data_IF_442876388325
#
_entry.id   IF_442876388325
#
_cell.length_a   1.000
_cell.length_b   1.000
_cell.length_c   1.000
_cell.angle_alpha   90.00
_cell.angle_beta   90.00
_cell.angle_gamma   90.00
#
_symmetry.space_group_name_H-M   'P 1'
#
loop_
_entity.id
_entity.type
_entity.pdbx_description
1 polymer ?
#
# COMPACT_ATOMS: atom_id res chain seq x y z
N UNK A 1 -7.37 -6.64 15.02
CA UNK A 1 -5.87 -6.32 15.41
C UNK A 1 -5.45 -5.58 14.30
N UNK A 2 -5.35 -6.55 13.10
CA UNK A 2 -4.43 -6.06 12.30
C UNK A 2 -5.02 -5.11 10.88
N UNK A 3 -6.03 -4.74 10.73
CA UNK A 3 -6.97 -4.07 10.34
C UNK A 3 -7.03 -2.80 11.06
N UNK A 4 -7.49 -2.60 12.47
CA UNK A 4 -6.66 -0.94 13.02
C UNK A 4 -5.63 -0.72 12.73
N UNK A 5 -5.20 -1.40 13.04
CA UNK A 5 -3.10 -0.98 12.76
C UNK A 5 -2.74 -0.60 11.28
N UNK A 6 -3.08 -0.97 10.19
CA UNK A 6 -2.74 -0.31 8.88
C UNK A 6 -4.45 -0.34 7.36
N UNK A 7 -5.16 0.68 8.58
CA UNK A 7 -6.39 0.90 7.33
C UNK A 7 -5.96 2.40 6.80
N UNK A 8 -5.11 2.72 7.52
CA UNK A 8 -4.27 4.43 6.86
C UNK A 8 -3.77 4.13 5.14
N UNK A 9 -3.40 2.32 5.00
CA UNK A 9 -3.18 2.28 3.70
C UNK A 9 -4.31 2.05 2.88
N UNK A 10 -5.25 2.02 3.14
CA UNK A 10 -6.83 2.11 2.73
C UNK A 10 -6.81 3.43 1.56
N UNK A 11 -6.57 4.26 2.46
CA UNK A 11 -6.14 5.85 1.30
C UNK A 11 -6.13 5.80 -0.81
N UNK A 12 -5.20 4.81 -1.11
CA UNK A 12 -4.88 4.27 -1.85
C UNK A 12 -5.64 3.84 -2.95
N UNK A 13 -6.83 3.15 -2.38
CA UNK A 13 -7.70 1.77 -2.73
C UNK A 13 -9.08 2.15 -2.20
N UNK A 14 -9.94 2.51 -3.76
CA UNK A 14 -11.48 2.70 -3.82
C UNK A 14 -11.98 0.97 -3.19
N UNK A 15 -12.78 1.16 -2.24
CA UNK A 15 -13.51 -0.08 -1.56
C UNK A 15 -15.21 -0.38 -1.60
N UNK A 16 -15.75 -0.87 -1.98
CA UNK A 16 -16.90 -1.20 -2.15
C UNK A 16 -17.19 -2.61 -1.05
N UNK A 17 -17.86 -2.49 -0.26
CA UNK A 17 -17.57 -3.63 0.83
C UNK A 17 -19.81 -3.65 1.04
N UNK A 18 -20.13 -4.99 0.71
CA UNK A 18 -21.32 -5.26 1.12
C UNK A 18 -20.87 -6.08 2.04
N UNK A 19 -21.93 -5.92 3.33
CA UNK A 19 -22.16 -6.90 4.58
C UNK A 19 -23.53 -7.06 4.62
N UNK A 20 -23.85 -8.00 5.80
CA UNK A 20 -24.77 -7.97 6.49
C UNK A 20 -25.18 -6.22 7.11
N UNK A 21 -26.77 -6.32 7.43
CA UNK A 21 -26.64 -5.28 7.94
C UNK A 21 -26.73 -5.53 9.63
N UNK A 22 -27.51 -4.49 10.82
CA UNK A 22 -27.22 -4.75 12.22
C UNK A 22 -28.09 -5.43 12.41
N UNK A 23 -27.74 -6.73 12.35
CA UNK A 23 -29.09 -8.01 12.63
C UNK A 23 -29.06 -8.22 14.19
N UNK A 24 -30.09 -9.14 14.72
CA UNK A 24 -29.69 -9.73 15.83
C UNK A 24 -28.28 -10.30 16.74
N UNK A 25 -27.89 -10.78 15.57
CA UNK A 25 -26.22 -11.45 16.50
C UNK A 25 -25.11 -10.53 16.65
N UNK A 26 -23.82 -10.39 17.72
CA UNK A 26 -23.48 -9.59 17.99
C UNK A 26 -22.80 -9.15 16.65
N UNK A 27 -22.14 -7.90 16.21
CA UNK A 27 -21.17 -7.72 15.17
C UNK A 27 -20.00 -7.98 15.26
N UNK A 28 -19.48 -8.13 14.42
CA UNK A 28 -17.91 -8.60 14.26
C UNK A 28 -17.21 -7.27 14.43
N UNK A 29 -16.96 -6.48 16.10
CA UNK A 29 -16.84 -5.20 16.44
C UNK A 29 -15.26 -5.35 15.64
N UNK A 30 -14.32 -6.28 15.51
CA UNK A 30 -13.19 -6.09 15.53
C UNK A 30 -13.27 -4.96 13.57
N UNK A 31 -13.92 -5.87 12.44
CA UNK A 31 -14.16 -5.44 11.05
C UNK A 31 -14.73 -4.44 11.09
N UNK A 32 -16.24 -4.17 12.05
CA UNK A 32 -16.99 -3.01 12.14
C UNK A 32 -16.31 -1.41 12.41
N UNK A 33 -15.61 -2.00 13.63
CA UNK A 33 -14.59 -0.89 13.92
C UNK A 33 -13.74 -0.52 13.03
N UNK A 34 -13.75 -0.87 11.93
CA UNK A 34 -12.20 -0.59 10.91
C UNK A 34 -13.04 0.40 9.90
N UNK A 35 -14.70 -0.25 9.53
CA UNK A 35 -15.32 0.85 8.93
C UNK A 35 -15.82 1.84 9.48
N UNK A 36 -16.63 2.03 10.60
CA UNK A 36 -16.28 3.18 11.38
C UNK A 36 -15.38 3.99 11.38
N UNK A 37 -14.38 4.00 11.46
CA UNK A 37 -13.03 4.64 11.58
C UNK A 37 -12.78 5.33 10.30
N UNK A 38 -13.03 4.63 9.42
CA UNK A 38 -12.79 4.83 7.92
C UNK A 38 -13.84 6.04 7.33
N UNK A 39 -15.70 5.45 8.03
CA UNK A 39 -16.72 6.46 7.51
C UNK A 39 -16.12 7.63 8.33
N UNK A 40 -15.60 7.92 9.55
CA UNK A 40 -15.87 9.09 10.65
C UNK A 40 -14.39 9.89 9.88
N UNK A 41 -13.61 9.28 9.40
CA UNK A 41 -12.40 10.03 8.59
C UNK A 41 -12.92 10.23 7.23
N UNK A 42 -14.13 9.97 6.68
CA UNK A 42 -14.61 10.54 5.57
C UNK A 42 -13.50 10.71 4.48
N UNK A 43 -13.58 11.71 3.66
CA UNK A 43 -13.22 12.14 2.24
C UNK A 43 -12.15 12.00 2.03
N UNK A 44 -11.03 10.93 2.78
CA UNK A 44 -9.92 10.69 2.94
C UNK A 44 -9.74 8.90 2.30
N UNK A 45 -11.21 8.58 2.35
CA UNK A 45 -11.11 7.13 1.69
C UNK A 45 -11.97 7.10 0.80
N UNK A 46 -11.94 6.49 -0.44
CA UNK A 46 -13.03 6.34 -1.26
C UNK A 46 -13.84 4.56 -0.67
N UNK A 47 -14.31 4.80 -0.07
CA UNK A 47 -15.55 4.11 0.64
C UNK A 47 -17.03 4.22 0.76
N UNK A 48 -17.36 3.11 0.32
CA UNK A 48 -19.12 2.33 0.12
C UNK A 48 -19.35 1.25 0.90
N UNK A 49 -20.38 1.48 1.68
CA UNK A 49 -20.58 0.21 2.72
C UNK A 49 -22.13 -0.06 2.43
N UNK A 50 -22.23 -0.96 1.66
CA UNK A 50 -24.34 -1.30 1.74
C UNK A 50 -23.98 -2.21 2.39
N UNK A 51 -25.18 -2.29 3.52
CA UNK A 51 -25.68 -2.85 4.09
C UNK A 51 -27.05 -3.58 4.32
N UNK A 52 -27.35 -4.80 4.08
CA UNK A 52 -28.75 -5.10 3.64
C UNK A 52 -29.25 -5.47 5.34
N UNK A 53 -30.41 -4.96 5.80
CA UNK A 53 -30.92 -5.34 7.15
C UNK A 53 -32.27 -7.28 6.57
N UNK A 54 -31.51 -7.43 7.65
CA UNK A 54 -32.86 -8.86 8.05
C UNK A 54 -31.66 -10.32 6.66
N UNK A 55 -31.23 -9.70 6.16
CA UNK A 55 -30.39 -10.95 5.27
C UNK A 55 -28.65 -11.69 6.13
N UNK A 56 -28.91 -12.99 5.90
CA UNK A 56 -27.82 -13.33 6.37
C UNK A 56 -26.52 -13.66 5.88
N UNK A 57 -25.59 -14.98 6.04
CA UNK A 57 -24.52 -14.88 5.10
C UNK A 57 -25.02 -15.82 3.73
N UNK A 58 -25.23 -14.70 2.60
CA UNK A 58 -25.94 -14.52 1.73
C UNK A 58 -24.87 -14.00 0.50
N UNK A 59 -25.11 -14.56 -0.72
CA UNK A 59 -24.47 -14.59 -1.56
C UNK A 59 -24.10 -12.79 -1.85
N UNK A 60 -25.60 -11.66 -1.73
CA UNK A 60 -25.36 -10.53 -2.24
C UNK A 60 -25.49 -11.02 -4.05
N UNK A 61 -25.51 -11.30 -4.60
CA UNK A 61 -25.69 -11.44 -6.11
C UNK A 61 -26.09 -10.07 -6.93
N UNK A 62 -27.35 -9.93 -6.41
CA UNK A 62 -27.86 -8.69 -6.90
C UNK A 62 -27.01 -7.08 -6.95
N UNK A 63 -25.97 -6.89 -5.96
CA UNK A 63 -24.97 -6.29 -6.01
C UNK A 63 -23.99 -6.64 -7.14
N UNK A 64 -23.60 -7.46 -7.78
CA UNK A 64 -22.40 -7.61 -8.76
C UNK A 64 -22.42 -6.78 -9.79
N UNK A 65 -23.53 -6.41 -10.45
CA UNK A 65 -23.99 -5.19 -11.65
C UNK A 65 -23.47 -3.85 -10.97
N UNK A 66 -23.56 -3.40 -9.82
CA UNK A 66 -23.71 -1.97 -9.20
C UNK A 66 -21.87 -1.96 -8.76
N UNK A 67 -21.66 -3.56 -8.72
CA UNK A 67 -19.78 -2.98 -7.63
C UNK A 67 -19.39 -2.90 -9.59
N UNK A 68 -19.22 -4.07 -10.32
CA UNK A 68 -18.96 -3.39 -12.07
C UNK A 68 -19.26 -1.86 -12.05
N UNK A 69 -20.28 -1.26 -11.83
CA UNK A 69 -20.68 -0.15 -12.34
C UNK A 69 -19.94 1.17 -11.65
N UNK A 70 -19.63 0.43 -10.07
CA UNK A 70 -18.65 1.68 -9.25
C UNK A 70 -17.21 0.72 -9.78
N UNK A 71 -16.48 -0.38 -10.26
CA UNK A 71 -15.42 -0.34 -10.62
C UNK A 71 -14.99 0.59 -11.86
N UNK A 72 -15.63 0.82 -12.92
CA UNK A 72 -15.55 1.24 -14.15
C UNK A 72 -15.84 2.47 -14.00
N UNK A 73 -15.96 3.48 -12.72
CA UNK A 73 -16.08 5.06 -12.42
C UNK A 73 -14.69 4.75 -11.44
N UNK A 74 -13.86 4.09 -10.98
CA UNK A 74 -12.35 3.63 -10.49
C UNK A 74 -10.99 3.32 -11.34
N UNK A 75 -10.83 4.21 -11.93
CA UNK A 75 -9.31 3.89 -13.00
C UNK A 75 -8.29 3.83 -12.05
N UNK A 76 -7.76 3.14 -12.30
CA UNK A 76 -6.18 2.99 -11.28
C UNK A 76 -5.48 3.91 -11.57
N UNK A 77 -5.37 5.18 -10.54
CA UNK A 77 -4.28 6.61 -10.86
C UNK A 77 -3.32 6.33 -11.20
N UNK A 78 -2.29 6.96 -11.67
CA UNK A 78 -0.78 6.86 -11.53
C UNK A 78 -0.37 6.70 -9.56
N UNK A 79 0.89 6.23 -9.42
CA UNK A 79 1.41 5.41 -8.54
C UNK A 79 1.91 7.20 -7.31
N UNK A 80 1.45 7.04 -6.43
CA UNK A 80 1.46 8.38 -5.90
C UNK A 80 2.72 9.14 -5.53
N UNK A 81 3.51 10.20 -5.61
CA UNK A 81 5.14 10.30 -5.52
C UNK A 81 5.42 10.16 -3.97
N UNK A 82 4.19 10.99 -3.08
CA UNK A 82 4.45 10.78 -1.66
C UNK A 82 3.36 10.01 -1.14
N UNK A 83 4.13 8.52 -0.42
CA UNK A 83 3.43 8.03 -0.14
C UNK A 83 3.79 7.63 1.27
N UNK A 84 2.90 7.50 2.42
CA UNK A 84 2.87 6.84 4.00
C UNK A 84 2.45 5.66 4.11
N UNK A 85 3.07 4.71 4.60
CA UNK A 85 2.14 3.23 4.38
C UNK A 85 2.67 2.53 6.21
N UNK A 86 2.24 2.09 6.54
CA UNK A 86 2.20 1.37 7.51
C UNK A 86 2.01 -0.34 7.28
N UNK A 87 3.36 -1.15 7.72
CA UNK A 87 3.05 -2.74 7.82
C UNK A 87 3.11 -3.20 9.09
N UNK A 88 2.65 -4.11 9.20
CA UNK A 88 2.71 -5.01 10.27
C UNK A 88 3.49 -6.59 10.03
N UNK A 89 3.77 -6.97 8.90
CA UNK A 89 4.16 -8.10 8.31
C UNK A 89 5.20 -7.79 7.04
N UNK A 90 6.36 -9.16 7.33
CA UNK A 90 7.53 -8.96 6.34
C UNK A 90 7.03 -9.13 5.09
N UNK A 91 5.86 -10.33 4.60
CA UNK A 91 5.81 -10.62 3.47
C UNK A 91 5.09 -8.65 2.61
N UNK A 92 4.48 -7.78 3.45
CA UNK A 92 3.91 -6.68 2.92
C UNK A 92 5.02 -5.25 3.64
N UNK A 93 6.17 -5.83 2.28
CA UNK A 93 7.32 -4.78 2.63
C UNK A 93 7.39 -3.97 1.36
N UNK A 94 6.14 -4.59 0.26
CA UNK A 94 6.07 -3.87 -1.27
C UNK A 94 5.13 -3.23 -1.32
N UNK A 95 5.29 -1.82 -1.57
CA UNK A 95 4.58 -0.25 -1.95
C UNK A 95 5.08 0.10 -3.05
N UNK A 96 3.80 0.22 -4.02
CA UNK A 96 3.92 1.51 -5.19
C UNK A 96 5.28 0.64 -5.51
N UNK A 97 6.25 1.79 -5.97
CA UNK A 97 7.13 1.75 -6.57
C UNK A 97 8.64 1.86 -5.64
N UNK A 98 8.37 1.38 -4.38
CA UNK A 98 9.46 1.19 -3.19
C UNK A 98 9.38 -0.44 -2.38
N UNK A 99 10.50 -0.92 -2.25
CA UNK A 99 10.35 -2.31 -1.40
C UNK A 99 11.48 -1.98 -0.33
N UNK A 100 10.94 -2.44 0.84
CA UNK A 100 12.14 -2.79 1.98
C UNK A 100 12.47 -3.87 2.07
N UNK A 101 13.42 -3.74 1.88
CA UNK A 101 14.52 -4.93 2.29
C UNK A 101 15.02 -5.11 3.57
N UNK A 102 15.54 -6.24 4.26
CA UNK A 102 16.28 -6.52 5.64
C UNK A 102 15.17 -5.91 6.51
N UNK A 103 14.26 -6.17 6.40
CA UNK A 103 13.25 -6.21 8.19
C UNK A 103 13.42 -6.66 9.17
N UNK A 104 13.62 -6.36 10.18
CA UNK A 104 14.38 -7.15 11.40
C UNK A 104 13.10 -7.59 11.93
N UNK A 105 13.23 -8.98 12.78
CA UNK A 105 11.90 -9.83 12.90
C UNK A 105 11.36 -9.33 14.39
N UNK A 106 11.58 -8.39 14.96
CA UNK A 106 11.70 -7.90 16.27
C UNK A 106 10.04 -7.38 16.10
N UNK A 107 9.79 -6.75 14.98
CA UNK A 107 9.35 -4.96 14.63
C UNK A 107 7.95 -6.06 13.71
N UNK A 108 7.62 -6.96 13.67
CA UNK A 108 6.92 -7.46 12.55
C UNK A 108 6.03 -8.93 13.08
N UNK A 109 4.88 -9.18 12.79
CA UNK A 109 4.04 -10.68 12.77
C UNK A 109 4.65 -11.52 12.25
N UNK A 110 4.86 -12.62 12.76
CA UNK A 110 3.78 -13.01 14.22
C UNK A 110 4.90 -12.56 14.83
N UNK A 111 4.53 -12.00 16.25
CA UNK A 111 5.29 -12.32 17.48
C UNK A 111 5.83 -13.30 17.51
N UNK A 112 7.38 -13.40 17.96
CA UNK A 112 8.00 -15.27 18.66
C UNK A 112 7.19 -15.00 20.11
N UNK A 113 6.68 -16.39 20.64
CA UNK A 113 6.39 -16.99 21.93
C UNK A 113 7.25 -16.45 22.81
N UNK A 114 6.33 -15.42 23.81
CA UNK A 114 6.66 -14.69 25.08
C UNK A 114 7.30 -13.36 24.66
N UNK A 115 6.81 -12.99 23.48
CA UNK A 115 7.85 -11.32 22.90
C UNK A 115 6.50 -10.51 23.41
N UNK A 116 7.03 -9.66 24.18
CA UNK A 116 6.01 -8.90 24.56
C UNK A 116 4.69 -8.14 23.61
N UNK A 117 3.49 -7.85 24.40
CA UNK A 117 2.20 -7.37 23.39
C UNK A 117 2.47 -6.02 22.82
N UNK A 118 3.44 -5.83 22.42
CA UNK A 118 3.98 -4.46 22.24
C UNK A 118 3.98 -4.57 20.47
N UNK A 119 2.96 -4.88 19.21
CA UNK A 119 3.05 -4.49 17.95
C UNK A 119 3.67 -3.28 17.35
N UNK A 120 4.93 -3.21 16.87
CA UNK A 120 5.56 -1.60 16.66
C UNK A 120 5.03 -1.53 14.61
N UNK A 121 4.50 -0.86 14.29
CA UNK A 121 4.21 -0.94 13.22
C UNK A 121 5.67 -0.65 12.34
N UNK A 122 5.95 -1.08 11.57
CA UNK A 122 6.67 -0.40 10.48
C UNK A 122 5.95 0.56 9.14
N UNK A 123 6.43 1.55 9.81
CA UNK A 123 6.49 3.03 8.89
C UNK A 123 7.34 3.21 7.73
N UNK A 124 6.70 3.72 6.48
CA UNK A 124 7.61 3.86 5.43
C UNK A 124 7.00 4.78 4.87
N UNK A 125 7.57 5.96 4.90
CA UNK A 125 7.75 7.25 3.91
C UNK A 125 8.42 7.49 2.64
N UNK A 126 7.89 8.16 1.95
CA UNK A 126 8.75 7.54 0.70
C UNK A 126 8.00 9.22 -0.44
N UNK A 127 9.01 10.06 -0.76
CA UNK A 127 8.87 11.14 -1.67
C UNK A 127 9.81 11.49 -2.46
N UNK A 128 8.62 11.45 -3.80
CA UNK A 128 9.72 12.18 -4.63
C UNK A 128 9.52 13.73 -4.75
N UNK A 129 10.52 14.35 -4.57
CA UNK A 129 10.82 15.86 -4.37
C UNK A 129 11.07 16.14 -5.67
N UNK A 130 10.62 17.67 -6.49
CA UNK A 130 11.84 18.12 -7.51
C UNK A 130 12.68 18.03 -7.45
N UNK A 131 13.19 17.74 -8.54
CA UNK A 131 14.38 17.44 -9.32
C UNK A 131 14.92 16.13 -9.07
N UNK A 132 14.10 14.99 -9.26
CA UNK A 132 14.23 13.55 -8.69
C UNK A 132 15.13 13.40 -7.71
N UNK A 133 15.02 13.69 -7.09
CA UNK A 133 15.44 13.78 -5.46
C UNK A 133 14.15 12.64 -4.88
N UNK A 134 14.66 11.44 -4.69
CA UNK A 134 14.05 10.88 -3.72
C UNK A 134 14.32 10.47 -2.53
N UNK A 135 13.12 10.78 -1.58
CA UNK A 135 13.91 10.52 0.01
C UNK A 135 13.11 9.45 0.99
N UNK A 136 13.54 8.57 1.40
CA UNK A 136 13.08 7.46 1.99
C UNK A 136 13.57 7.40 3.55
N UNK A 137 12.23 7.44 4.44
CA UNK A 137 12.70 7.42 5.63
C UNK A 137 11.50 5.89 6.34
N UNK A 138 12.44 4.97 6.60
CA UNK A 138 11.68 4.42 7.74
C UNK A 138 12.31 3.98 8.97
N UNK A 139 11.90 4.03 10.02
CA UNK A 139 12.26 3.70 11.12
C UNK A 139 13.31 2.32 11.57
N UNK A 140 12.89 1.22 11.07
CA UNK A 140 13.36 0.12 10.46
C UNK A 140 14.35 -0.46 9.75
N UNK A 141 14.51 -0.49 8.54
CA UNK A 141 15.31 -0.06 7.59
C UNK A 141 16.15 0.73 6.60
N UNK A 142 17.38 0.59 6.25
CA UNK A 142 18.38 1.43 6.09
C UNK A 142 18.13 1.01 3.96
N UNK A 143 17.74 -0.35 3.98
CA UNK A 143 17.52 -0.66 2.36
C UNK A 143 16.97 -1.03 1.50
N UNK A 144 16.31 -0.16 0.34
CA UNK A 144 15.20 0.38 -0.32
C UNK A 144 15.47 -0.18 -1.59
N UNK A 145 14.64 -1.34 -2.43
CA UNK A 145 14.52 -1.27 -3.35
C UNK A 145 13.18 -0.61 -4.31
N UNK A 146 13.76 0.46 -5.39
CA UNK A 146 13.42 1.38 -5.65
C UNK A 146 12.85 0.96 -7.69
N UNK A 147 11.81 1.35 -7.78
CA UNK A 147 11.30 0.76 -9.25
C UNK A 147 10.97 2.29 -9.32
N UNK A 148 12.00 2.63 -10.53
CA UNK A 148 11.54 3.74 -11.41
C UNK A 148 10.82 3.99 -12.51
N UNK A 149 9.83 4.49 -12.36
CA UNK A 149 8.36 4.77 -13.33
C UNK A 149 8.39 5.44 -14.42
N UNK A 150 8.08 5.67 -15.80
CA UNK A 150 7.85 6.38 -16.46
C UNK A 150 7.56 8.23 -16.06
N UNK A 151 6.81 8.15 -15.51
CA UNK A 151 5.57 9.07 -14.65
C UNK A 151 6.21 9.40 -13.55
N UNK A 152 7.34 8.90 -12.92
CA UNK A 152 7.64 9.47 -11.55
C UNK A 152 8.98 9.97 -11.46
N UNK A 153 9.82 10.10 -12.85
CA UNK A 153 11.07 10.31 -12.79
C UNK A 153 11.53 10.41 -14.08
N UNK A 154 12.33 11.82 -14.40
CA UNK A 154 12.92 12.07 -15.53
C UNK A 154 14.08 11.56 -15.66
N UNK A 155 14.37 10.61 -16.84
CA UNK A 155 15.72 9.29 -16.61
C UNK A 155 16.47 10.54 -17.55
N UNK A 156 16.25 11.66 -18.21
CA UNK A 156 16.87 12.67 -18.73
C UNK A 156 18.28 13.11 -17.84
N UNK A 157 17.28 13.23 -16.18
CA UNK A 157 17.97 13.78 -15.36
C UNK A 157 18.42 13.38 -14.15
N UNK A 158 19.48 13.65 -13.75
CA UNK A 158 20.19 12.77 -12.07
C UNK A 158 19.09 12.75 -11.48
N UNK A 159 19.44 11.18 -10.83
CA UNK A 159 18.26 10.69 -9.70
C UNK A 159 19.25 10.71 -8.62
N UNK A 160 18.90 11.65 -7.32
CA UNK A 160 19.39 11.77 -6.33
C UNK A 160 18.62 10.84 -5.41
N UNK A 161 19.37 9.62 -4.47
CA UNK A 161 18.33 9.25 -3.72
C UNK A 161 19.16 9.36 -2.12
N UNK A 162 18.25 9.96 -1.45
CA UNK A 162 18.53 10.45 0.02
C UNK A 162 17.75 9.20 0.87
N UNK A 163 18.82 8.45 2.34
CA UNK A 163 18.14 7.36 2.97
C UNK A 163 18.41 8.20 4.37
N UNK A 164 17.18 8.40 5.48
CA UNK A 164 17.27 9.20 7.07
C UNK A 164 18.45 10.43 6.55
N UNK A 165 17.79 11.31 5.77
CA UNK A 165 19.06 12.30 5.48
C UNK A 165 19.98 12.50 4.82
N UNK A 166 20.80 11.04 4.73
CA UNK A 166 22.14 10.65 3.92
C UNK A 166 21.92 10.04 1.71
N UNK A 167 22.98 10.85 1.22
CA UNK A 167 22.74 10.47 -0.01
C UNK A 167 23.04 9.23 0.12
N UNK A 168 22.99 8.13 -0.87
CA UNK A 168 22.91 7.07 -0.67
C UNK A 168 23.40 6.80 -2.28
N UNK A 169 22.90 7.24 -3.46
CA UNK A 169 22.96 7.92 -4.93
C UNK A 169 23.05 8.59 -5.44
N UNK A 170 24.02 9.32 -6.64
CA UNK A 170 23.70 10.52 -7.43
C UNK A 170 23.74 10.27 -8.51
N UNK A 171 23.37 9.91 -9.82
CA UNK A 171 24.02 9.57 -10.75
C UNK A 171 22.75 9.09 -11.98
N UNK A 172 22.79 8.86 -13.46
CA UNK A 172 22.04 8.42 -14.33
C UNK A 172 21.08 7.02 -13.69
N UNK A 173 20.19 6.92 -14.41
CA UNK A 173 19.61 5.48 -13.91
C UNK A 173 19.20 5.20 -15.56
N UNK A 174 19.75 4.34 -15.65
CA UNK A 174 19.58 3.53 -17.49
C UNK A 174 18.26 2.82 -17.52
N UNK A 175 17.32 2.78 -18.25
CA UNK A 175 16.87 1.95 -18.51
C UNK A 175 16.99 0.53 -18.97
N UNK A 176 16.68 -0.20 -18.26
CA UNK A 176 16.98 -1.97 -18.60
C UNK A 176 15.99 -2.49 -18.85
N UNK A 177 15.21 -3.73 -19.95
CA UNK A 177 14.51 -3.65 -20.72
C UNK A 177 13.91 -5.21 -19.50
N UNK A 178 15.38 -6.14 -18.68
CA UNK A 178 15.03 -6.86 -17.73
C UNK A 178 14.36 -6.71 -16.64
N UNK A 179 14.23 -5.56 -16.72
CA UNK A 179 13.36 -5.02 -14.53
C UNK A 179 12.00 -4.90 -15.57
N UNK A 180 11.79 -4.71 -16.78
CA UNK A 180 10.35 -4.73 -17.17
C UNK A 180 9.53 -6.45 -17.28
N UNK A 181 10.42 -7.22 -17.88
CA UNK A 181 9.88 -8.43 -17.60
C UNK A 181 10.12 -9.25 -16.37
N UNK A 182 10.83 -9.30 -15.57
CA UNK A 182 10.61 -9.32 -14.36
C UNK A 182 9.57 -9.05 -13.15
N UNK A 183 9.53 -7.78 -13.45
CA UNK A 183 8.17 -7.24 -13.22
C UNK A 183 7.16 -7.63 -13.23
N UNK A 184 6.76 -7.82 -14.89
CA UNK A 184 5.55 -8.49 -15.21
C UNK A 184 5.44 -9.87 -14.80
N UNK A 185 6.60 -10.79 -14.82
CA UNK A 185 6.67 -12.06 -14.08
C UNK A 185 6.35 -12.18 -12.45
N UNK A 186 6.51 -11.25 -12.00
CA UNK A 186 6.18 -10.99 -10.52
C UNK A 186 4.68 -10.26 -10.13
N UNK A 187 4.11 -9.43 -11.10
CA UNK A 187 3.10 -9.01 -10.47
C UNK A 187 1.94 -9.27 -11.61
N UNK A 188 2.27 -10.08 -12.76
CA UNK A 188 1.60 -9.87 -14.23
C UNK A 188 0.49 -8.42 -14.23
N UNK A 189 1.17 -7.39 -13.91
CA UNK A 189 0.65 -6.03 -14.15
C UNK A 189 1.56 -5.62 -15.18
N UNK A 190 0.77 -5.45 -16.44
CA UNK A 190 0.82 -4.57 -17.54
C UNK A 190 0.91 -2.83 -17.60
N UNK A 191 0.33 -2.66 -16.53
CA UNK A 191 -0.04 -1.05 -16.10
C UNK A 191 1.47 0.19 -15.65
N UNK A 192 1.91 -0.80 -14.58
CA UNK A 192 2.63 -0.05 -13.94
C UNK A 192 3.93 -1.00 -14.06
N UNK A 193 5.12 -1.09 -15.03
CA UNK A 193 5.71 -1.28 -15.94
C UNK A 193 7.36 -0.56 -15.59
N UNK A 194 8.14 -0.86 -14.68
CA UNK A 194 9.40 0.09 -14.24
C UNK A 194 10.14 -0.04 -15.45
N UNK A 195 10.90 1.52 -16.40
CA UNK A 195 11.48 1.18 -16.61
C UNK A 195 13.39 0.47 -15.69
N UNK A 196 13.68 0.67 -14.97
CA UNK A 196 14.89 0.01 -14.03
C UNK A 196 14.36 -0.28 -12.83
N UNK A 197 15.22 -0.86 -11.93
CA UNK A 197 15.17 -1.46 -10.96
C UNK A 197 16.51 -1.26 -10.21
N UNK A 198 16.60 -0.76 -8.85
CA UNK A 198 17.73 -0.60 -8.43
C UNK A 198 17.82 -0.46 -7.06
N UNK A 199 18.29 -1.47 -5.81
CA UNK A 199 18.67 -1.49 -4.24
C UNK A 199 19.66 -0.26 -4.22
N UNK A 200 19.57 0.30 -2.74
CA UNK A 200 20.26 1.27 -2.13
C UNK A 200 20.04 1.13 -0.60
#
# INVERSE_FOLDING_TARGET
LYPKATYENGKYTAWYVVGRGFGNEAPDRNNYGVFDEILKRGARFDFMFVSYLGRGLDGYLEELPKVFDWMDLHRRAPPPQVMQMESLRKTDNRFFWVTAVDLPRTTVLPLPPGAGTRINKMNIEARVNVGNVLTFEAATTEKFTVRFLPNLIDFDKRVIVRTKGRQKFNGFITPDSQAILDELRLTGDRARLPLATQQF
#
